data_IF_731953165624
#
_entry.id   IF_731953165624
#
_cell.length_a   1.000
_cell.length_b   1.000
_cell.length_c   1.000
_cell.angle_alpha   90.00
_cell.angle_beta   90.00
_cell.angle_gamma   90.00
#
_symmetry.space_group_name_H-M   'P 1'
#
loop_
_entity.id
_entity.type
_entity.pdbx_description
1 polymer ?
#
# COMPACT_ATOMS: atom_id res chain seq x y z
N UNK A 1 56.15 -42.46 51.64
CA UNK A 1 57.10 -41.42 51.02
C UNK A 1 55.43 -41.00 50.17
N UNK A 2 55.31 -38.99 50.65
CA UNK A 2 54.24 -38.73 49.38
C UNK A 2 55.25 -38.71 48.18
N UNK A 3 53.98 -38.59 47.33
CA UNK A 3 54.24 -37.57 46.24
C UNK A 3 53.01 -37.43 45.28
N UNK A 4 52.23 -36.25 44.83
CA UNK A 4 51.38 -35.79 44.10
C UNK A 4 51.96 -34.98 42.83
N UNK A 5 51.21 -35.43 42.09
CA UNK A 5 51.30 -34.74 40.56
C UNK A 5 50.85 -35.29 39.97
N UNK A 6 49.51 -34.93 38.54
CA UNK A 6 48.66 -33.49 38.58
C UNK A 6 48.47 -33.80 36.80
N UNK A 7 46.52 -33.63 36.65
CA UNK A 7 45.90 -33.37 35.16
C UNK A 7 46.14 -33.96 34.12
N UNK A 8 45.18 -34.19 33.10
CA UNK A 8 44.84 -33.39 32.25
C UNK A 8 43.82 -34.16 31.81
N UNK A 9 42.63 -33.41 31.17
CA UNK A 9 41.34 -33.05 30.90
C UNK A 9 41.36 -34.61 29.76
N UNK A 10 40.37 -35.15 29.30
CA UNK A 10 39.45 -35.20 28.19
C UNK A 10 37.97 -35.84 27.93
N UNK A 11 37.09 -34.54 28.42
CA UNK A 11 36.06 -34.92 28.65
C UNK A 11 35.01 -35.18 27.07
N UNK A 12 34.46 -36.04 26.61
CA UNK A 12 33.93 -36.61 25.23
C UNK A 12 32.56 -36.39 26.10
N UNK A 13 31.62 -35.14 25.66
CA UNK A 13 30.34 -35.63 25.95
C UNK A 13 29.65 -36.07 24.56
N UNK A 14 28.99 -37.01 24.51
CA UNK A 14 28.39 -38.23 23.29
C UNK A 14 27.05 -36.85 23.62
N UNK A 15 26.76 -36.70 22.23
CA UNK A 15 25.57 -36.31 22.04
C UNK A 15 24.59 -37.37 21.66
N UNK A 16 23.28 -37.39 23.08
CA UNK A 16 22.42 -38.20 22.79
C UNK A 16 21.45 -38.13 22.08
N UNK A 17 21.20 -38.66 21.17
CA UNK A 17 20.38 -38.80 20.01
C UNK A 17 18.80 -39.24 20.70
N UNK A 18 17.87 -38.05 20.78
CA UNK A 18 16.75 -38.38 21.48
C UNK A 18 15.69 -39.13 20.58
N UNK A 19 15.18 -40.02 20.76
CA UNK A 19 14.24 -40.65 19.41
C UNK A 19 13.16 -40.00 19.52
N UNK A 20 12.36 -39.60 18.86
CA UNK A 20 10.95 -39.29 18.30
C UNK A 20 9.90 -40.31 18.68
N UNK A 21 9.02 -40.08 19.77
CA UNK A 21 7.77 -41.08 19.72
C UNK A 21 6.80 -40.97 18.61
N UNK A 22 6.61 -42.30 18.01
CA UNK A 22 5.62 -41.89 16.36
C UNK A 22 4.26 -41.60 17.41
N UNK A 23 3.36 -40.71 16.00
CA UNK A 23 2.19 -40.00 16.43
C UNK A 23 1.15 -41.11 15.52
N UNK A 24 0.50 -41.29 16.60
CA UNK A 24 -0.99 -42.01 16.40
C UNK A 24 -1.72 -41.27 16.07
N UNK A 25 -2.90 -42.09 14.66
CA UNK A 25 -3.79 -40.67 14.14
C UNK A 25 -5.29 -41.10 15.09
N UNK A 26 -5.78 -40.62 15.61
CA UNK A 26 -7.05 -40.31 16.05
C UNK A 26 -7.28 -39.23 17.39
N UNK A 27 -7.53 -38.00 16.50
CA UNK A 27 -9.16 -37.45 17.09
C UNK A 27 -9.31 -36.10 16.56
N UNK A 28 -10.01 -36.05 15.23
CA UNK A 28 -10.69 -35.48 14.64
C UNK A 28 -11.80 -34.87 15.57
N UNK A 29 -11.35 -33.66 15.56
CA UNK A 29 -12.89 -32.92 16.76
C UNK A 29 -12.79 -32.23 18.02
N UNK A 30 -11.87 -30.78 17.66
CA UNK A 30 -11.98 -29.84 18.59
C UNK A 30 -10.91 -28.73 18.04
N UNK A 31 -11.06 -27.87 18.03
CA UNK A 31 -10.12 -26.36 17.89
C UNK A 31 -10.02 -26.15 16.67
N UNK A 32 -10.71 -26.08 15.63
CA UNK A 32 -10.65 -25.31 14.29
C UNK A 32 -11.52 -24.10 14.36
N UNK A 33 -11.21 -23.50 15.27
CA UNK A 33 -11.77 -21.62 15.34
C UNK A 33 -10.84 -21.46 14.30
N UNK A 34 -11.39 -21.59 13.17
CA UNK A 34 -10.18 -20.29 11.99
C UNK A 34 -10.49 -19.04 12.72
N UNK A 35 -9.18 -18.79 13.59
CA UNK A 35 -8.61 -17.43 14.10
C UNK A 35 -7.90 -17.16 12.44
N UNK A 36 -8.60 -16.12 11.67
CA UNK A 36 -8.38 -15.21 10.90
C UNK A 36 -7.19 -14.29 11.42
N UNK A 37 -6.11 -14.95 9.94
CA UNK A 37 -4.85 -14.55 10.16
C UNK A 37 -4.80 -13.06 9.98
N UNK A 38 -5.44 -12.22 10.38
CA UNK A 38 -5.73 -10.52 10.19
C UNK A 38 -5.04 -9.68 11.08
N UNK A 39 -4.00 -10.26 11.43
CA UNK A 39 -2.25 -9.94 12.23
C UNK A 39 -1.72 -8.99 11.25
N UNK A 40 -2.04 -7.97 10.66
CA UNK A 40 -1.16 -6.87 9.97
C UNK A 40 -0.96 -5.96 11.20
N UNK A 41 0.12 -6.48 11.57
CA UNK A 41 0.46 -5.13 12.78
C UNK A 41 0.24 -3.84 12.68
N UNK A 42 -0.99 -3.35 13.35
CA UNK A 42 -1.20 -1.91 13.73
C UNK A 42 -0.44 -0.97 14.54
N UNK A 43 0.95 -1.30 14.25
CA UNK A 43 1.82 -0.20 15.39
C UNK A 43 2.74 0.60 14.40
N UNK A 44 3.72 0.21 13.46
CA UNK A 44 4.82 1.39 13.02
C UNK A 44 4.37 1.90 11.66
N UNK A 45 3.29 1.90 10.98
CA UNK A 45 3.41 3.04 9.76
C UNK A 45 2.45 3.95 9.81
N UNK A 46 0.96 3.03 10.76
CA UNK A 46 -0.51 3.74 10.76
C UNK A 46 -0.24 5.17 11.25
N UNK A 47 -0.66 6.36 10.87
CA UNK A 47 -0.23 7.99 11.49
C UNK A 47 -1.60 8.57 11.58
N UNK A 48 -2.12 9.61 12.37
CA UNK A 48 -2.88 10.17 12.91
C UNK A 48 -3.10 11.45 12.32
N UNK A 49 -2.33 12.10 11.12
CA UNK A 49 -2.03 12.78 10.59
C UNK A 49 -2.92 12.32 8.96
N UNK A 50 -2.50 11.37 8.93
CA UNK A 50 -3.47 10.49 8.04
C UNK A 50 -4.74 10.16 8.00
N UNK A 51 -5.30 9.75 9.29
CA UNK A 51 -6.69 9.83 9.56
C UNK A 51 -7.16 11.01 9.74
N UNK A 52 -6.97 12.10 9.90
CA UNK A 52 -7.26 13.35 10.00
C UNK A 52 -8.00 13.98 8.27
N UNK A 53 -6.63 13.64 7.60
CA UNK A 53 -6.79 13.71 6.24
C UNK A 53 -7.73 12.92 5.28
N UNK A 54 -7.94 12.29 5.52
CA UNK A 54 -8.72 10.71 5.13
C UNK A 54 -10.50 11.34 5.97
N UNK A 55 -10.58 11.72 7.06
CA UNK A 55 -11.62 12.07 7.91
C UNK A 55 -12.17 13.27 7.37
N UNK A 56 -11.43 14.53 6.88
CA UNK A 56 -11.86 15.77 6.59
C UNK A 56 -12.13 15.55 4.78
N UNK A 57 -11.19 14.37 3.53
CA UNK A 57 -12.27 14.12 2.89
C UNK A 57 -13.55 13.06 2.67
N UNK A 58 -13.72 12.62 3.95
CA UNK A 58 -14.55 11.41 4.03
C UNK A 58 -16.21 12.51 4.38
N UNK A 59 -15.51 13.77 5.43
CA UNK A 59 -16.23 14.88 5.47
C UNK A 59 -17.06 15.69 4.23
N UNK A 60 -16.23 16.10 3.67
CA UNK A 60 -16.25 16.98 2.66
C UNK A 60 -17.22 16.20 1.50
N UNK A 61 -17.25 14.72 1.76
CA UNK A 61 -18.38 13.66 0.64
C UNK A 61 -19.48 13.45 1.69
N UNK A 62 -19.71 13.87 2.91
CA UNK A 62 -21.10 13.71 3.58
C UNK A 62 -20.89 12.12 4.09
N UNK A 63 -19.54 11.84 4.63
CA UNK A 63 -19.49 10.44 5.02
C UNK A 63 -18.49 10.61 6.25
N UNK A 64 -18.06 9.48 6.77
CA UNK A 64 -17.71 9.21 8.28
C UNK A 64 -16.92 7.61 7.90
N UNK A 65 -15.79 7.60 8.56
CA UNK A 65 -14.79 6.68 8.37
C UNK A 65 -14.82 5.98 9.60
N UNK A 66 -15.35 4.44 9.52
CA UNK A 66 -15.95 3.78 10.42
C UNK A 66 -14.26 2.87 11.11
N UNK A 67 -14.04 2.47 11.99
CA UNK A 67 -13.28 1.37 12.41
C UNK A 67 -12.22 0.24 11.60
N UNK A 68 -11.22 -0.18 11.56
CA UNK A 68 -11.13 -1.43 11.00
C UNK A 68 -11.25 -1.46 9.57
N UNK A 69 -11.81 -0.37 8.62
CA UNK A 69 -12.60 -0.43 7.34
C UNK A 69 -11.39 0.06 6.42
N UNK A 70 -11.65 -0.40 5.13
CA UNK A 70 -10.78 -0.23 4.28
C UNK A 70 -11.16 0.90 3.23
N UNK A 71 -10.50 2.02 2.77
CA UNK A 71 -10.76 3.01 1.69
C UNK A 71 -10.09 3.40 0.78
N UNK A 72 -10.85 3.72 -0.27
CA UNK A 72 -10.09 4.28 -1.00
C UNK A 72 -10.23 5.96 -1.58
N UNK A 73 -9.51 6.84 -2.03
CA UNK A 73 -9.32 8.32 -2.20
C UNK A 73 -8.74 8.64 -3.53
N UNK A 74 -8.57 9.44 -4.38
CA UNK A 74 -8.16 10.28 -5.25
C UNK A 74 -6.89 10.91 -4.03
N UNK A 75 -5.58 10.85 -4.71
CA UNK A 75 -4.80 11.72 -4.01
C UNK A 75 -4.66 13.02 -5.51
N UNK A 76 -4.71 13.93 -4.99
CA UNK A 76 -4.75 15.17 -5.86
C UNK A 76 -3.04 16.36 -5.36
N UNK A 77 -2.52 15.83 -6.34
CA UNK A 77 -1.50 16.91 -6.17
C UNK A 77 -1.93 18.34 -6.91
N UNK A 78 -1.11 18.92 -6.23
CA UNK A 78 -1.72 20.82 -6.65
C UNK A 78 -1.13 21.28 -7.52
N UNK A 79 -1.95 21.68 -8.61
CA UNK A 79 -0.99 22.64 -9.81
C UNK A 79 -0.09 24.03 -9.02
N UNK A 80 1.12 24.27 -9.16
CA UNK A 80 1.47 25.18 -9.08
C UNK A 80 0.69 26.44 -9.91
N UNK A 81 0.69 28.07 -9.22
CA UNK A 81 0.41 29.19 -9.95
C UNK A 81 0.58 29.22 -11.16
N UNK A 82 1.50 28.75 -11.96
CA UNK A 82 2.42 28.92 -13.32
C UNK A 82 2.49 27.60 -14.00
N UNK A 83 1.82 26.57 -13.59
CA UNK A 83 1.73 25.30 -13.84
C UNK A 83 0.95 25.74 -15.31
N UNK A 84 1.89 25.36 -16.21
CA UNK A 84 1.21 24.98 -18.10
C UNK A 84 1.41 23.13 -18.25
N UNK A 85 0.16 22.67 -18.13
CA UNK A 85 0.34 21.42 -19.34
C UNK A 85 0.78 20.79 -20.32
N UNK A 86 2.17 20.77 -20.12
CA UNK A 86 2.97 20.66 -21.66
C UNK A 86 2.78 19.38 -22.89
N UNK A 87 1.75 18.84 -22.35
CA UNK A 87 0.96 17.41 -23.15
C UNK A 87 -0.37 17.33 -22.58
N UNK A 88 -1.45 16.73 -24.09
CA UNK A 88 -2.93 16.68 -23.51
C UNK A 88 -3.15 15.98 -22.30
N UNK A 89 -1.91 14.60 -22.04
CA UNK A 89 -2.44 13.63 -20.70
C UNK A 89 -2.66 14.73 -19.21
N UNK A 90 -1.67 15.32 -19.21
CA UNK A 90 -1.62 16.67 -17.76
C UNK A 90 -2.79 17.55 -17.98
N UNK A 91 -3.09 18.03 -19.13
CA UNK A 91 -3.90 19.20 -19.36
C UNK A 91 -5.35 18.89 -18.71
N UNK A 92 -6.14 17.29 -19.24
CA UNK A 92 -6.87 16.92 -18.99
C UNK A 92 -7.14 16.70 -17.31
N UNK A 93 -5.95 16.27 -16.49
CA UNK A 93 -5.99 16.29 -14.98
C UNK A 93 -5.93 17.73 -14.28
N UNK A 94 -5.51 18.44 -15.04
CA UNK A 94 -6.20 20.38 -14.78
C UNK A 94 -6.99 20.61 -14.76
N UNK A 95 -7.61 20.34 -16.12
CA UNK A 95 -8.88 20.61 -16.44
C UNK A 95 -9.87 20.43 -15.47
N UNK A 96 -10.33 18.78 -15.37
CA UNK A 96 -10.98 17.79 -14.60
C UNK A 96 -11.36 18.40 -13.36
N UNK A 97 -9.72 18.37 -12.37
CA UNK A 97 -9.44 17.84 -11.36
C UNK A 97 -8.81 19.44 -10.43
N UNK A 98 -8.47 20.13 -11.05
CA UNK A 98 -7.51 21.12 -11.26
C UNK A 98 -5.81 21.02 -10.38
N UNK A 99 -5.56 19.43 -10.86
CA UNK A 99 -4.48 18.62 -9.98
C UNK A 99 -3.30 18.91 -10.96
N UNK A 100 -2.32 18.67 -10.93
CA UNK A 100 -0.86 18.52 -11.81
C UNK A 100 -0.72 17.02 -11.95
N UNK A 101 -1.36 15.93 -11.00
CA UNK A 101 -1.06 14.67 -11.33
C UNK A 101 -1.91 14.08 -9.87
N UNK A 102 -2.46 13.18 -10.51
CA UNK A 102 -3.27 12.18 -9.86
C UNK A 102 -2.64 10.49 -9.30
N UNK A 103 -3.31 9.91 -8.01
CA UNK A 103 -3.17 8.56 -8.09
C UNK A 103 -4.01 8.09 -7.01
N UNK A 104 -4.24 6.82 -6.63
CA UNK A 104 -5.03 6.10 -5.99
C UNK A 104 -4.59 5.88 -4.68
N UNK A 105 -4.83 6.28 -3.38
CA UNK A 105 -4.91 6.26 -2.69
C UNK A 105 -5.46 4.88 -1.27
N UNK A 106 -5.28 4.06 -1.23
CA UNK A 106 -5.44 2.96 -0.67
C UNK A 106 -5.29 2.09 0.70
N UNK A 107 -6.51 1.94 1.42
CA UNK A 107 -5.57 1.88 3.09
C UNK A 107 -6.87 1.53 4.04
N UNK A 108 -6.44 1.21 5.33
CA UNK A 108 -7.40 0.59 6.42
C UNK A 108 -6.86 1.72 7.32
N UNK A 109 -8.87 1.99 7.76
CA UNK A 109 -8.30 2.53 9.73
C UNK A 109 -8.06 1.55 10.47
N UNK A 110 -7.16 1.99 11.68
CA UNK A 110 -7.27 0.99 12.71
C UNK A 110 -8.37 0.67 13.25
N UNK A 111 -8.40 -0.65 14.21
CA UNK A 111 -9.48 -1.00 14.72
C UNK A 111 -9.58 -0.35 16.27
N UNK A 112 -10.98 -0.40 16.88
CA UNK A 112 -10.98 -0.19 18.34
C UNK A 112 -11.22 1.61 18.39
N UNK A 113 -11.46 1.92 17.87
CA UNK A 113 -11.59 3.52 17.84
C UNK A 113 -10.31 4.09 17.93
N UNK A 114 -8.93 3.57 17.39
CA UNK A 114 -7.96 4.04 17.58
C UNK A 114 -7.95 5.17 16.02
N UNK A 115 -7.47 6.46 16.39
CA UNK A 115 -7.57 7.56 15.01
C UNK A 115 -6.19 7.44 14.95
N UNK A 116 -6.21 6.42 13.81
CA UNK A 116 -4.78 6.00 12.52
C UNK A 116 -5.45 5.73 11.21
N UNK A 117 -4.65 6.28 10.72
CA UNK A 117 -4.69 5.60 9.07
C UNK A 117 -3.67 5.15 8.31
N UNK A 118 -3.32 3.44 7.99
CA UNK A 118 -2.21 3.39 7.14
C UNK A 118 -2.71 3.30 5.67
N UNK A 119 -1.76 3.84 4.80
CA UNK A 119 -2.13 3.46 3.10
C UNK A 119 -0.95 3.20 2.52
N UNK A 120 -1.41 2.79 1.03
CA UNK A 120 -0.27 3.17 0.01
C UNK A 120 -0.83 4.06 -1.26
N UNK A 121 -0.33 4.86 -1.89
CA UNK A 121 -0.17 5.08 -2.75
C UNK A 121 0.53 4.44 -4.06
N UNK A 122 -0.56 4.77 -5.05
CA UNK A 122 -0.28 3.73 -6.98
C UNK A 122 -0.38 4.99 -7.83
N UNK A 123 0.42 5.47 -8.23
CA UNK A 123 0.13 6.27 -9.37
C UNK A 123 0.69 5.81 -10.99
N UNK A 124 1.02 6.32 -11.80
CA UNK A 124 1.51 6.71 -12.89
C UNK A 124 2.33 7.70 -13.36
N UNK A 125 3.45 7.79 -13.73
CA UNK A 125 4.76 8.61 -14.40
C UNK A 125 5.15 8.52 -15.73
N UNK A 126 5.20 9.95 -16.10
CA UNK A 126 6.00 9.33 -17.76
C UNK A 126 7.69 9.07 -16.74
N UNK A 127 7.53 8.24 -18.15
CA UNK A 127 9.22 7.83 -17.58
C UNK A 127 10.56 8.64 -17.91
N UNK A 128 11.29 9.28 -17.32
CA UNK A 128 12.28 9.95 -17.35
C UNK A 128 13.35 8.92 -18.59
N UNK A 129 13.89 10.13 -19.45
CA UNK A 129 14.21 9.38 -20.47
C UNK A 129 16.05 9.33 -20.69
N UNK A 130 16.39 9.85 -19.18
CA UNK A 130 17.49 9.41 -18.81
C UNK A 130 18.61 11.04 -19.48
N UNK A 131 18.61 11.79 -20.25
CA UNK A 131 18.62 13.26 -20.80
C UNK A 131 17.61 14.44 -20.28
N UNK A 132 17.12 14.07 -19.24
CA UNK A 132 16.26 14.77 -18.78
C UNK A 132 14.84 15.50 -19.43
N UNK A 133 14.95 14.51 -20.43
CA UNK A 133 13.37 14.49 -21.11
C UNK A 133 12.39 13.32 -20.32
N UNK A 134 11.48 12.96 -21.32
CA UNK A 134 10.45 12.53 -21.00
C UNK A 134 10.27 11.10 -22.06
N UNK A 135 10.12 9.97 -21.76
CA UNK A 135 10.00 8.86 -22.93
C UNK A 135 8.20 8.75 -23.19
N UNK A 136 8.06 8.66 -23.96
CA UNK A 136 6.25 8.23 -24.33
C UNK A 136 5.68 7.56 -23.08
N UNK A 137 6.87 6.46 -22.73
CA UNK A 137 6.36 5.36 -21.41
C UNK A 137 5.47 5.99 -20.15
N UNK A 138 4.66 4.90 -19.82
CA UNK A 138 4.10 4.99 -18.74
C UNK A 138 5.12 4.58 -17.39
N UNK A 139 5.41 4.28 -16.19
CA UNK A 139 6.08 4.01 -15.32
C UNK A 139 4.90 4.01 -13.93
N UNK A 140 4.74 3.12 -13.26
CA UNK A 140 4.14 2.60 -11.99
C UNK A 140 5.04 2.95 -11.24
N UNK A 141 4.46 3.49 -10.03
CA UNK A 141 4.91 3.34 -8.71
C UNK A 141 3.94 2.93 -7.58
N UNK A 142 4.60 2.13 -6.48
CA UNK A 142 3.11 2.14 -5.49
C UNK A 142 4.42 2.40 -4.31
N UNK A 143 3.99 3.39 -2.79
CA UNK A 143 5.05 3.90 -1.74
C UNK A 143 3.76 3.93 -0.52
N UNK A 144 3.88 3.74 0.49
CA UNK A 144 3.40 4.29 1.54
C UNK A 144 3.26 5.40 1.19
N UNK A 145 1.91 5.83 2.04
CA UNK A 145 1.00 7.34 1.44
C UNK A 145 2.04 8.05 2.64
N UNK A 146 2.39 9.45 2.03
CA UNK A 146 2.69 10.18 2.72
C UNK A 146 2.44 11.45 3.09
N UNK A 147 1.81 12.22 3.79
CA UNK A 147 1.09 13.54 4.15
C UNK A 147 1.91 14.49 3.88
N UNK A 148 1.95 15.34 2.80
CA UNK A 148 3.27 16.46 2.52
C UNK A 148 2.77 17.68 2.85
N UNK A 149 1.10 17.46 3.56
CA UNK A 149 0.70 18.94 4.12
C UNK A 149 0.05 19.47 2.86
N UNK A 150 -1.14 20.42 3.34
CA UNK A 150 -2.32 21.02 2.45
C UNK A 150 -1.53 21.76 1.55
N UNK A 151 -0.47 22.52 1.01
CA UNK A 151 0.15 23.16 0.36
C UNK A 151 0.67 22.03 -1.46
N UNK A 152 1.02 20.82 -0.88
CA UNK A 152 1.26 20.18 -1.86
C UNK A 152 -0.01 19.20 -2.65
N UNK A 153 -0.38 18.69 -1.62
CA UNK A 153 -1.32 17.53 -2.32
C UNK A 153 -2.76 17.59 -1.25
N UNK A 154 -4.17 17.09 -1.60
CA UNK A 154 -5.17 16.79 -0.63
C UNK A 154 -5.09 15.27 -1.54
N UNK A 155 -6.43 14.70 -0.66
CA UNK A 155 -6.68 13.25 -0.93
C UNK A 155 -8.57 13.92 -1.27
N UNK A 156 -9.45 13.35 -2.27
CA UNK A 156 -10.63 13.63 -2.43
C UNK A 156 -11.39 11.83 -2.07
N UNK A 157 -12.20 11.67 -1.40
CA UNK A 157 -12.84 10.50 -1.30
C UNK A 157 -14.09 9.78 -2.24
N UNK A 158 -12.96 8.43 -2.22
CA UNK A 158 -12.99 7.32 -3.75
C UNK A 158 -14.39 6.58 -2.75
N UNK A 159 -14.19 6.06 -1.51
CA UNK A 159 -15.49 5.12 -1.26
C UNK A 159 -14.97 3.91 -0.54
N UNK A 160 -15.74 3.23 0.62
CA UNK A 160 -15.71 2.08 1.11
C UNK A 160 -15.18 0.97 0.20
N UNK A 161 -14.26 0.26 0.95
CA UNK A 161 -13.81 -0.90 0.00
C UNK A 161 -13.57 -2.11 1.29
N UNK A 162 -13.21 -3.23 0.20
CA UNK A 162 -12.95 -4.60 1.31
C UNK A 162 -11.60 -4.77 1.33
N UNK A 163 -10.71 -5.44 2.29
CA UNK A 163 -9.43 -5.87 2.27
C UNK A 163 -9.40 -7.14 1.09
N UNK A 164 -9.79 -7.56 0.59
CA UNK A 164 -9.82 -8.52 -0.69
C UNK A 164 -9.34 -7.79 -2.19
N UNK A 165 -10.42 -6.53 -2.11
CA UNK A 165 -10.63 -5.69 -3.20
C UNK A 165 -9.14 -4.50 -2.83
N UNK A 166 -8.75 -4.32 -1.76
CA UNK A 166 -7.58 -3.82 -1.73
C UNK A 166 -6.67 -3.82 -1.48
N UNK A 167 -6.17 -5.16 -1.56
CA UNK A 167 -4.50 -5.88 -1.57
C UNK A 167 -4.08 -5.13 -3.12
N UNK A 168 -2.80 -4.76 -1.70
CA UNK A 168 -1.90 -3.71 -3.08
C UNK A 168 -0.96 -4.62 -4.24
N UNK A 169 -0.76 -5.60 -4.28
CA UNK A 169 -0.31 -6.75 -5.14
C UNK A 169 -0.86 -6.64 -6.07
N UNK A 170 -2.36 -7.25 -5.83
CA UNK A 170 -3.50 -7.30 -6.89
C UNK A 170 -3.73 -5.82 -7.70
N UNK A 171 -3.54 -5.22 -6.97
CA UNK A 171 -4.16 -3.34 -7.59
C UNK A 171 -2.64 -3.07 -8.74
N UNK A 172 -1.28 -3.31 -7.83
CA UNK A 172 -0.11 -3.07 -8.25
C UNK A 172 0.58 -4.14 -10.01
N UNK A 173 -0.31 -5.25 -9.78
CA UNK A 173 -0.25 -6.24 -11.04
C UNK A 173 -0.97 -5.79 -11.95
N UNK A 174 -2.61 -5.30 -11.58
CA UNK A 174 -3.30 -5.11 -12.49
C UNK A 174 -3.27 -3.63 -13.29
N UNK A 175 -2.30 -2.56 -12.17
CA UNK A 175 -2.04 -1.39 -13.21
C UNK A 175 -0.81 -1.80 -13.88
N UNK A 176 -0.04 -2.95 -13.48
CA UNK A 176 0.88 -2.93 -14.50
C UNK A 176 0.15 -3.61 -16.16
N UNK A 177 -0.87 -4.38 -15.63
CA UNK A 177 -1.34 -5.16 -17.22
C UNK A 177 -1.76 -4.22 -18.00
N UNK A 178 -2.86 -3.08 -16.96
CA UNK A 178 -3.09 -1.93 -17.66
C UNK A 178 -2.29 -1.60 -18.56
N UNK A 179 -0.95 -0.60 -18.11
CA UNK A 179 0.32 -0.12 -18.85
C UNK A 179 0.79 -1.46 -19.81
N UNK A 180 0.89 -2.12 -19.77
CA UNK A 180 1.18 -2.63 -20.95
C UNK A 180 0.32 -3.29 -22.26
N UNK A 181 -0.94 -3.13 -21.94
CA UNK A 181 -2.10 -3.34 -22.56
C UNK A 181 -2.57 -1.62 -23.93
N UNK A 182 -1.51 -0.28 -22.88
CA UNK A 182 -1.81 1.28 -23.26
C UNK A 182 -1.05 1.07 -24.44
N UNK A 183 0.00 -0.09 -25.01
CA UNK A 183 1.93 -0.03 -25.30
C UNK A 183 2.72 1.16 -24.99
N UNK A 184 2.33 1.16 -23.90
CA UNK A 184 3.17 2.33 -23.06
C UNK A 184 3.15 4.02 -23.36
N UNK A 185 1.90 4.46 -24.21
CA UNK A 185 1.99 5.56 -24.29
C UNK A 185 1.11 6.70 -23.36
N UNK A 186 1.78 7.67 -23.24
CA UNK A 186 1.13 8.61 -22.02
C UNK A 186 0.60 9.47 -23.04
N UNK A 187 -1.32 9.79 -22.90
CA UNK A 187 -2.03 11.06 -23.55
C UNK A 187 -3.40 11.14 -23.31
N UNK A 188 -3.98 11.92 -23.63
CA UNK A 188 -5.35 12.25 -23.13
C UNK A 188 -6.40 10.86 -22.67
N UNK A 189 -6.12 10.23 -23.33
CA UNK A 189 -6.67 8.60 -23.48
C UNK A 189 -5.67 7.66 -21.95
N UNK A 190 -4.71 7.58 -22.19
CA UNK A 190 -3.80 7.28 -21.01
C UNK A 190 -2.80 8.09 -20.40
N UNK A 191 -3.47 8.36 -19.20
CA UNK A 191 -2.60 9.09 -18.44
C UNK A 191 -3.07 8.80 -17.00
N UNK A 192 -2.72 9.77 -15.71
CA UNK A 192 -2.68 9.46 -14.66
C UNK A 192 -4.36 9.17 -13.82
N UNK A 193 -5.71 9.98 -14.92
CA UNK A 193 -7.12 9.61 -14.27
C UNK A 193 -7.17 8.67 -14.67
N UNK A 194 -7.39 8.68 -16.12
CA UNK A 194 -7.80 7.18 -16.58
C UNK A 194 -7.17 6.03 -15.66
N UNK A 195 -5.63 5.94 -15.13
CA UNK A 195 -4.91 4.80 -14.56
C UNK A 195 -5.86 4.72 -13.33
N UNK A 196 -6.10 6.20 -12.51
CA UNK A 196 -6.83 5.87 -11.32
C UNK A 196 -7.97 5.55 -11.65
N UNK A 197 -8.63 5.86 -12.66
CA UNK A 197 -10.06 4.94 -12.77
C UNK A 197 -10.07 3.84 -13.19
N UNK A 198 -9.25 3.51 -13.56
CA UNK A 198 -9.50 1.93 -13.75
C UNK A 198 -9.11 1.45 -12.32
N UNK A 199 -8.24 1.74 -11.41
CA UNK A 199 -8.12 1.30 -10.46
C UNK A 199 -8.91 1.37 -9.05
N UNK A 200 -9.41 2.32 -9.31
CA UNK A 200 -11.00 3.11 -8.75
C UNK A 200 -11.96 1.53 -9.14
N UNK A 201 -11.96 1.32 -10.23
CA UNK A 201 -12.72 0.41 -10.57
C UNK A 201 -13.23 -0.80 -10.43
N UNK A 202 -11.92 -1.25 -9.77
CA UNK A 202 -11.51 -2.46 -9.62
C UNK A 202 -11.71 -2.72 -7.59
N UNK A 203 -11.89 -1.47 -6.86
CA UNK A 203 -12.21 -1.03 -5.44
C UNK A 203 -13.77 -1.04 -5.15
N UNK A 204 -14.43 -0.17 -6.10
CA UNK A 204 -15.90 -0.62 -5.97
C UNK A 204 -16.89 -2.03 -6.13
#
# INVERSE_FOLDING_TARGET
MRFIQVLACCMVTLAAVIPRPPVSPSDITSHLRLRDSDSEDDTDSSSAAMYELASAAARRAGQSLDSGTWYYFMNCVYAREDYVPLHSGPARVYREHGCQHVGIVVGKTARFGVKKFKAVYIHVRKTPDGNGGYNDGLFQSSNEFVNYGPRYHGIIWGGKTSGSKANVDRLVRAGAEWIDSTRNVFNDVYNCVTHYEYLASLLR
#
